data_IF_685798335864
#
_entry.id   IF_685798335864
#
_cell.length_a   1.000
_cell.length_b   1.000
_cell.length_c   1.000
_cell.angle_alpha   90.00
_cell.angle_beta   90.00
_cell.angle_gamma   90.00
#
_symmetry.space_group_name_H-M   'P 1'
#
loop_
_entity.id
_entity.type
_entity.pdbx_description
1 polymer ?
#
# COMPACT_ATOMS: atom_id res chain seq x y z
N UNK A 1 11.74 0.52 -22.28
CA UNK A 1 11.97 0.95 -20.57
C UNK A 1 12.57 -0.17 -19.55
N UNK A 2 13.39 0.15 -18.71
CA UNK A 2 13.85 -0.88 -17.56
C UNK A 2 13.22 -0.42 -16.18
N UNK A 3 11.98 -0.77 -15.57
CA UNK A 3 11.17 -0.49 -14.02
C UNK A 3 11.41 -1.61 -13.41
N UNK A 4 12.20 -0.47 -11.87
CA UNK A 4 11.92 -0.92 -10.69
C UNK A 4 10.48 -0.84 -10.61
N UNK A 5 9.46 -2.20 -9.83
CA UNK A 5 8.21 -1.77 -9.44
C UNK A 5 8.87 -2.50 -7.51
N UNK A 6 8.59 -1.52 -6.76
CA UNK A 6 8.49 -1.46 -5.77
C UNK A 6 7.08 -1.99 -4.89
N UNK A 7 6.71 -3.24 -3.82
CA UNK A 7 5.61 -3.14 -3.60
C UNK A 7 5.14 -3.70 -2.24
N UNK A 8 4.91 -2.63 -1.45
CA UNK A 8 4.79 -2.91 -0.30
C UNK A 8 4.00 -4.47 0.20
N UNK A 9 4.33 -5.18 1.23
CA UNK A 9 3.69 -6.38 1.62
C UNK A 9 3.00 -6.32 3.00
N UNK A 10 2.48 -5.55 3.15
CA UNK A 10 1.57 -5.31 4.74
C UNK A 10 0.57 -5.16 4.67
N UNK A 11 -0.11 -6.06 3.26
CA UNK A 11 -1.49 -6.96 2.88
C UNK A 11 -1.46 -7.11 1.30
N UNK A 12 -2.40 -7.93 1.03
CA UNK A 12 -2.68 -8.02 -0.24
C UNK A 12 -3.47 -6.84 -0.93
N UNK A 13 -3.69 -5.83 -0.87
CA UNK A 13 -4.06 -4.26 -1.19
C UNK A 13 -3.18 -4.13 -2.31
N UNK A 14 -2.05 -3.90 -1.35
CA UNK A 14 -0.73 -3.10 -2.17
C UNK A 14 -0.32 -4.25 -3.49
N UNK A 15 -0.35 -5.54 -3.29
CA UNK A 15 -0.37 -6.13 -4.25
C UNK A 15 -1.35 -6.28 -5.51
N UNK A 16 -2.37 -6.52 -5.42
CA UNK A 16 -3.53 -6.43 -6.02
C UNK A 16 -3.90 -5.08 -6.75
N UNK A 17 -3.78 -3.91 -6.15
CA UNK A 17 -3.71 -2.71 -6.84
C UNK A 17 -2.56 -2.23 -7.69
N UNK A 18 -1.62 -2.85 -7.13
CA UNK A 18 -0.21 -2.13 -8.18
C UNK A 18 -0.50 -3.46 -9.78
N UNK A 19 -1.34 -4.38 -9.64
CA UNK A 19 -1.31 -5.39 -10.60
C UNK A 19 -1.71 -4.69 -12.26
N UNK A 20 -3.10 -3.74 -11.95
CA UNK A 20 -3.27 -3.40 -13.16
C UNK A 20 -2.33 -2.42 -13.67
N UNK A 21 -1.48 -1.47 -13.28
CA UNK A 21 -0.82 -0.45 -13.51
C UNK A 21 1.16 -1.22 -13.83
N UNK A 22 1.37 -2.50 -13.41
CA UNK A 22 2.35 -3.66 -13.31
C UNK A 22 2.18 -4.58 -15.28
N UNK A 23 0.90 -5.22 -15.29
CA UNK A 23 0.24 -5.48 -16.65
C UNK A 23 0.20 -4.13 -17.57
N UNK A 24 -0.47 -3.00 -16.73
CA UNK A 24 -0.21 -1.93 -18.52
C UNK A 24 1.28 -1.86 -19.05
N UNK A 25 2.24 -1.36 -17.83
CA UNK A 25 3.48 -1.53 -18.40
C UNK A 25 3.91 -2.49 -19.03
N UNK A 26 3.91 -3.95 -18.86
CA UNK A 26 3.84 -4.70 -19.60
C UNK A 26 3.66 -5.23 -20.86
N UNK A 27 2.38 -4.61 -21.02
CA UNK A 27 1.58 -4.11 -22.39
C UNK A 27 1.90 -3.25 -22.89
N UNK A 28 3.01 -2.41 -22.59
CA UNK A 28 3.59 -1.42 -23.49
C UNK A 28 5.07 -1.70 -23.61
N UNK A 29 5.50 -2.87 -23.52
CA UNK A 29 6.69 -3.91 -23.97
C UNK A 29 7.66 -3.07 -22.67
N UNK A 30 7.40 -2.73 -21.64
CA UNK A 30 8.31 -2.17 -20.90
C UNK A 30 9.04 -3.53 -19.90
N UNK A 31 10.06 -3.48 -19.49
CA UNK A 31 10.88 -4.95 -18.82
C UNK A 31 10.56 -4.30 -17.09
N UNK A 32 9.86 -5.00 -16.74
CA UNK A 32 9.16 -4.49 -15.19
C UNK A 32 10.05 -6.02 -14.22
N UNK A 33 11.20 -5.46 -13.24
CA UNK A 33 11.61 -5.94 -11.76
C UNK A 33 10.96 -5.94 -10.48
N UNK A 34 9.91 -7.05 -10.23
CA UNK A 34 8.88 -6.45 -9.07
C UNK A 34 10.15 -6.95 -7.97
N UNK A 35 9.85 -6.13 -7.10
CA UNK A 35 10.27 -6.11 -5.95
C UNK A 35 9.15 -6.43 -4.59
N UNK A 36 8.99 -7.49 -3.72
CA UNK A 36 8.11 -7.50 -2.62
C UNK A 36 8.89 -8.47 -1.85
N UNK A 37 8.04 -8.36 -0.73
CA UNK A 37 8.10 -9.68 0.32
C UNK A 37 7.04 -11.09 0.44
N UNK A 38 7.33 -11.78 0.66
CA UNK A 38 6.49 -12.70 1.25
C UNK A 38 5.25 -13.31 0.71
N UNK A 39 4.19 -13.01 1.47
CA UNK A 39 2.77 -13.78 0.80
C UNK A 39 2.63 -12.68 -0.88
N UNK A 40 2.85 -11.55 -0.40
CA UNK A 40 2.79 -10.85 -1.57
C UNK A 40 2.95 -10.99 -2.83
N UNK A 41 4.57 -10.86 -2.57
CA UNK A 41 5.54 -11.57 -4.17
C UNK A 41 5.12 -12.67 -4.43
N UNK A 42 4.63 -13.69 -3.54
CA UNK A 42 3.85 -14.62 -4.38
C UNK A 42 2.58 -14.49 -5.09
N UNK A 43 1.45 -14.01 -4.49
CA UNK A 43 0.57 -13.71 -5.54
C UNK A 43 1.18 -12.94 -6.80
N UNK A 44 2.22 -12.00 -6.30
CA UNK A 44 2.59 -11.35 -7.70
C UNK A 44 3.15 -11.81 -8.67
N UNK A 45 3.80 -12.91 -8.33
CA UNK A 45 4.05 -13.90 -9.01
C UNK A 45 3.35 -14.85 -10.37
N UNK A 46 2.87 -15.19 -9.08
CA UNK A 46 0.93 -16.35 -9.78
C UNK A 46 0.69 -15.18 -10.42
N UNK A 47 -0.07 -13.66 -10.31
CA UNK A 47 -0.79 -13.59 -11.62
C UNK A 47 -0.14 -12.33 -12.25
N UNK A 48 0.95 -12.58 -12.56
CA UNK A 48 1.80 -12.08 -13.64
C UNK A 48 2.93 -12.88 -14.61
N UNK A 49 2.91 -14.06 -14.07
CA UNK A 49 3.35 -15.08 -14.65
C UNK A 49 5.49 -15.04 -14.58
N UNK A 50 5.70 -16.10 -14.62
CA UNK A 50 7.42 -16.49 -14.32
C UNK A 50 8.50 -15.28 -14.92
N UNK A 51 7.88 -14.75 -16.71
CA UNK A 51 8.81 -14.30 -17.17
C UNK A 51 9.14 -12.98 -16.71
N UNK A 52 8.67 -12.51 -15.82
CA UNK A 52 9.36 -11.44 -14.55
C UNK A 52 10.67 -11.43 -13.69
N UNK A 53 11.11 -10.64 -13.56
CA UNK A 53 12.04 -10.74 -12.74
C UNK A 53 11.36 -10.10 -11.26
N UNK A 54 11.65 -11.28 -10.20
CA UNK A 54 11.33 -10.92 -9.22
C UNK A 54 12.47 -11.24 -7.90
N UNK A 55 12.31 -10.14 -7.25
CA UNK A 55 13.53 -10.19 -5.83
C UNK A 55 12.82 -9.95 -4.39
N UNK A 56 13.06 -10.91 -3.99
CA UNK A 56 12.49 -10.70 -2.30
C UNK A 56 13.15 -10.32 -1.43
N UNK A 57 13.04 -8.95 -1.19
CA UNK A 57 13.58 -7.51 -0.43
C UNK A 57 12.03 -7.70 0.65
N UNK A 58 12.60 -8.10 2.12
CA UNK A 58 12.03 -7.34 2.91
C UNK A 58 11.57 -6.20 3.42
N UNK A 59 10.15 -5.68 3.87
CA UNK A 59 10.08 -4.23 4.15
C UNK A 59 10.33 -4.34 4.89
N UNK A 60 10.24 -3.03 6.07
CA UNK A 60 9.71 -2.45 7.40
C UNK A 60 8.03 -3.22 8.15
N UNK A 61 8.56 -3.92 9.34
CA UNK A 61 7.18 -4.27 10.14
C UNK A 61 6.14 -3.47 10.34
N UNK A 62 4.77 -3.97 9.85
CA UNK A 62 3.80 -3.38 10.21
C UNK A 62 3.38 -3.30 11.67
N UNK A 63 3.24 -2.74 12.46
CA UNK A 63 2.82 -2.27 13.89
C UNK A 63 1.18 -2.32 14.12
N UNK A 64 0.65 -3.07 14.90
CA UNK A 64 -0.09 -3.69 15.41
C UNK A 64 -0.65 -3.60 16.70
N UNK A 65 -1.48 -3.29 17.20
CA UNK A 65 -1.67 -3.15 18.30
C UNK A 65 -3.30 -3.10 18.75
N UNK A 66 -3.57 -3.98 19.81
CA UNK A 66 -5.19 -4.06 19.89
C UNK A 66 -5.77 -2.90 20.87
N UNK A 67 -4.76 -1.80 21.09
CA UNK A 67 -5.67 -0.16 21.39
C UNK A 67 -4.32 0.37 21.15
N UNK A 68 -5.11 1.72 21.46
CA UNK A 68 -3.78 3.00 20.76
C UNK A 68 -2.87 3.60 21.39
N UNK A 69 -2.90 2.87 23.19
CA UNK A 69 -1.45 3.03 24.02
C UNK A 69 -0.56 2.89 23.96
N UNK A 70 -1.11 1.26 23.66
CA UNK A 70 0.19 0.04 23.11
C UNK A 70 0.46 0.41 21.49
N UNK A 71 -0.38 1.20 20.42
CA UNK A 71 0.17 0.87 19.22
C UNK A 71 1.19 2.29 19.03
N UNK A 72 0.94 3.63 19.84
CA UNK A 72 1.97 4.47 19.95
C UNK A 72 3.59 3.99 21.19
N UNK A 73 3.06 3.42 22.00
CA UNK A 73 4.18 3.02 22.64
C UNK A 73 4.98 1.77 21.96
N UNK A 74 4.57 1.04 20.93
CA UNK A 74 5.41 0.14 20.56
C UNK A 74 6.05 0.93 19.02
N UNK A 75 5.37 1.57 18.37
CA UNK A 75 5.37 2.70 17.39
C UNK A 75 6.73 3.48 17.77
N UNK A 76 7.21 3.89 18.90
CA UNK A 76 8.47 4.40 19.39
C UNK A 76 9.56 3.44 19.89
N UNK A 77 9.35 2.78 20.26
CA UNK A 77 10.08 0.99 20.57
C UNK A 77 10.81 0.61 19.06
N UNK A 78 9.87 0.15 18.48
CA UNK A 78 9.77 -0.09 16.90
C UNK A 78 10.81 0.93 16.16
N UNK A 79 10.46 1.70 16.30
CA UNK A 79 10.92 2.88 15.30
C UNK A 79 12.69 2.64 14.95
N UNK A 80 13.78 2.45 15.95
CA UNK A 80 14.97 2.04 15.39
C UNK A 80 15.30 1.19 14.40
N UNK A 81 14.02 0.29 14.80
CA UNK A 81 14.06 -1.14 13.79
C UNK A 81 12.88 -1.18 12.27
N UNK A 82 12.02 0.22 12.43
CA UNK A 82 11.66 0.73 11.40
C UNK A 82 12.64 1.73 10.07
N UNK A 83 13.43 2.12 10.65
CA UNK A 83 14.44 2.99 10.01
C UNK A 83 15.50 2.21 9.23
N UNK A 84 16.21 1.03 10.41
CA UNK A 84 17.17 0.09 9.62
C UNK A 84 16.44 -0.48 8.93
N UNK A 85 15.38 -1.49 8.54
CA UNK A 85 14.47 -1.67 7.33
C UNK A 85 14.65 -1.37 6.37
N UNK A 86 14.45 0.21 6.64
CA UNK A 86 14.75 1.25 5.50
C UNK A 86 15.98 1.46 4.69
N UNK A 87 16.84 0.97 5.48
CA UNK A 87 18.28 1.26 5.14
C UNK A 87 18.63 0.29 4.84
N UNK A 88 18.24 -0.93 5.20
CA UNK A 88 18.90 -2.58 4.69
C UNK A 88 18.35 -2.73 3.33
N UNK A 89 16.52 -2.41 3.32
CA UNK A 89 16.00 -2.35 1.62
C UNK A 89 16.94 -1.47 0.95
N UNK A 90 17.23 -0.06 0.99
CA UNK A 90 18.22 0.94 0.13
C UNK A 90 19.33 0.16 -0.33
N UNK A 91 20.02 -0.31 0.76
CA UNK A 91 21.32 -0.61 0.45
C UNK A 91 21.20 -1.97 -0.29
N UNK A 92 20.29 -3.27 -0.72
CA UNK A 92 19.57 -3.48 -1.34
C UNK A 92 19.20 -3.41 -2.89
N UNK A 93 18.52 -2.60 -3.54
CA UNK A 93 18.17 -1.43 -4.14
C UNK A 93 19.24 -1.47 -4.77
N UNK A 94 20.42 -0.31 -4.16
CA UNK A 94 21.75 -0.15 -4.93
C UNK A 94 22.17 -1.19 -5.09
N UNK A 95 22.60 -2.16 -5.15
CA UNK A 95 22.98 -3.67 -5.27
C UNK A 95 22.44 -4.34 -6.52
N UNK A 96 21.41 -3.47 -6.88
CA UNK A 96 20.74 -4.34 -8.49
C UNK A 96 20.95 -3.01 -8.91
N UNK A 97 20.91 -2.13 -8.38
CA UNK A 97 21.12 -0.48 -9.98
C UNK A 97 22.45 -0.53 -10.00
N UNK A 98 23.55 -1.72 -9.39
CA UNK A 98 24.80 -1.44 -9.32
C UNK A 98 25.06 -2.44 -11.24
N UNK A 99 24.20 -3.68 -11.12
CA UNK A 99 24.52 -4.42 -11.69
C UNK A 99 23.61 -4.83 -13.05
N UNK A 100 22.95 -3.76 -13.57
CA UNK A 100 21.58 -3.30 -14.70
C UNK A 100 21.24 -1.93 -14.64
N UNK A 101 21.30 -1.39 -16.14
CA UNK A 101 20.42 -0.09 -15.59
C UNK A 101 19.01 -0.10 -15.76
N UNK A 102 18.49 1.04 -15.21
CA UNK A 102 17.05 0.95 -14.60
C UNK A 102 16.39 2.53 -14.95
N UNK A 103 15.66 2.93 -15.78
CA UNK A 103 15.35 4.12 -16.38
C UNK A 103 14.00 4.74 -15.27
N UNK A 104 13.45 4.08 -14.57
CA UNK A 104 12.14 4.38 -13.75
C UNK A 104 12.52 3.37 -12.29
N UNK A 105 12.29 3.69 -11.42
CA UNK A 105 11.47 3.49 -9.78
C UNK A 105 9.95 4.03 -9.49
N UNK A 106 9.30 2.71 -9.54
CA UNK A 106 8.13 3.18 -8.67
C UNK A 106 8.08 2.17 -7.76
N UNK A 107 8.05 3.11 -6.39
CA UNK A 107 7.05 2.56 -4.96
C UNK A 107 5.96 2.84 -4.74
N UNK A 108 5.58 1.39 -4.57
CA UNK A 108 3.74 1.34 -4.06
C UNK A 108 4.36 1.46 -2.17
N UNK A 109 4.18 2.54 -1.66
CA UNK A 109 4.30 2.53 -0.37
C UNK A 109 5.11 2.33 0.48
N UNK A 110 6.73 1.91 -0.22
CA UNK A 110 8.03 1.78 0.37
C UNK A 110 9.04 2.83 0.56
N UNK A 111 8.94 3.20 1.92
CA UNK A 111 9.96 4.36 1.65
C UNK A 111 11.40 4.39 1.33
N UNK A 112 11.63 3.12 0.70
CA UNK A 112 12.94 2.18 0.68
C UNK A 112 13.76 1.90 -0.81
N UNK A 113 12.58 2.34 -1.98
CA UNK A 113 12.62 1.71 -3.19
C UNK A 113 12.73 3.26 -3.94
N UNK A 114 14.12 4.03 -3.46
CA UNK A 114 14.36 4.76 -4.59
C UNK A 114 15.52 5.47 -5.10
N UNK A 115 15.77 6.41 -5.76
CA UNK A 115 16.88 6.68 -6.09
C UNK A 115 17.80 8.48 -6.27
N UNK A 116 18.79 8.35 -5.81
CA UNK A 116 19.14 10.29 -6.05
C UNK A 116 19.21 10.61 -7.28
N UNK A 117 19.83 9.62 -8.56
CA UNK A 117 20.23 9.33 -10.00
C UNK A 117 18.86 8.91 -10.82
N UNK A 118 18.40 7.90 -10.43
CA UNK A 118 17.06 7.45 -11.42
C UNK A 118 15.62 8.26 -10.54
N UNK A 119 14.60 8.75 -12.13
CA UNK A 119 13.64 8.76 -11.42
C UNK A 119 12.67 8.06 -10.87
N UNK A 120 12.40 8.52 -9.53
CA UNK A 120 11.30 7.48 -8.76
C UNK A 120 10.05 8.38 -8.60
N UNK A 121 9.27 7.74 -8.12
CA UNK A 121 7.91 7.73 -7.95
C UNK A 121 7.31 6.97 -7.09
N UNK A 122 6.61 7.61 -6.02
CA UNK A 122 6.02 6.97 -4.82
C UNK A 122 4.47 6.97 -4.76
N UNK A 123 3.72 5.78 -5.12
CA UNK A 123 2.40 5.48 -4.51
C UNK A 123 2.13 5.60 -3.15
N UNK A 124 1.01 6.26 -2.85
CA UNK A 124 0.61 6.42 -1.63
C UNK A 124 -1.20 6.53 -1.33
N UNK A 125 -1.40 5.80 -0.63
CA UNK A 125 -3.26 6.13 -0.32
C UNK A 125 -2.99 6.56 1.02
N UNK A 126 -2.37 6.72 1.92
CA UNK A 126 -1.91 7.43 3.14
C UNK A 126 -0.94 8.24 3.61
N UNK A 127 -1.50 9.48 3.23
CA UNK A 127 -0.82 10.94 2.99
C UNK A 127 -0.49 11.23 4.90
N UNK A 128 -1.62 11.12 5.36
CA UNK A 128 -1.83 10.99 6.67
C UNK A 128 -1.94 9.39 7.47
N UNK A 129 -1.21 9.11 8.67
CA UNK A 129 -1.57 8.47 9.09
C UNK A 129 -3.01 9.04 10.58
N UNK A 130 -3.82 7.74 10.41
CA UNK A 130 -4.98 8.59 11.41
C UNK A 130 -4.77 8.12 12.75
N UNK A 131 -4.27 8.81 13.74
CA UNK A 131 -4.10 8.44 15.03
C UNK A 131 -6.12 8.23 15.81
N UNK A 132 -6.76 7.07 16.29
CA UNK A 132 -7.28 7.31 17.32
C UNK A 132 -8.05 7.98 17.98
N UNK A 133 -7.35 8.78 18.88
CA UNK A 133 -6.89 9.98 19.62
C UNK A 133 -6.92 11.22 18.50
N UNK A 134 -7.18 11.27 17.68
CA UNK A 134 -7.42 12.86 16.96
C UNK A 134 -6.12 13.73 17.06
N UNK A 135 -4.97 13.28 17.89
CA UNK A 135 -4.10 14.18 18.70
C UNK A 135 -3.37 14.67 17.34
N UNK A 136 -3.76 16.24 17.42
CA UNK A 136 -3.61 16.76 15.69
C UNK A 136 -1.81 17.03 15.54
N UNK A 137 -1.54 17.04 17.51
CA UNK A 137 0.10 17.26 16.67
C UNK A 137 1.31 16.07 16.39
N UNK A 138 0.61 14.76 16.45
CA UNK A 138 1.13 13.16 16.01
C UNK A 138 0.67 13.61 14.76
N UNK A 139 -0.82 14.07 14.10
CA UNK A 139 -0.54 13.88 12.81
C UNK A 139 0.28 14.94 12.12
N UNK A 140 0.27 15.76 12.63
CA UNK A 140 1.35 16.86 12.03
C UNK A 140 2.85 16.58 12.08
N UNK A 141 3.28 15.37 13.05
CA UNK A 141 4.11 14.83 13.09
C UNK A 141 4.07 13.61 12.13
N UNK A 142 3.33 13.00 11.47
CA UNK A 142 3.27 12.02 10.50
C UNK A 142 3.37 12.63 9.63
N UNK A 143 2.31 13.70 8.90
CA UNK A 143 2.77 14.53 7.84
C UNK A 143 4.16 14.71 7.39
N UNK A 144 4.64 15.37 8.30
CA UNK A 144 6.26 15.95 8.43
C UNK A 144 6.87 14.59 7.78
N UNK A 145 6.90 13.50 8.91
CA UNK A 145 7.76 12.64 8.42
C UNK A 145 7.59 12.36 6.55
N UNK A 146 6.00 11.63 6.46
CA UNK A 146 5.83 11.54 5.22
C UNK A 146 6.38 12.78 4.00
N UNK A 147 6.63 13.78 4.64
CA UNK A 147 7.07 15.25 3.69
C UNK A 147 8.57 15.14 3.36
N UNK A 148 8.81 14.44 4.54
CA UNK A 148 10.48 14.19 4.40
C UNK A 148 10.71 12.69 3.48
N UNK A 149 10.29 11.89 3.73
CA UNK A 149 10.67 11.23 2.41
C UNK A 149 9.94 11.45 1.03
N UNK A 150 8.52 11.76 0.85
CA UNK A 150 8.30 12.67 -0.57
C UNK A 150 9.06 13.19 -1.50
N UNK A 151 9.84 14.17 -0.48
CA UNK A 151 11.41 15.01 -1.11
C UNK A 151 12.10 13.81 -1.99
N UNK A 152 12.13 12.63 -1.83
CA UNK A 152 13.19 12.12 -2.01
C UNK A 152 12.50 11.52 -3.66
N UNK A 153 11.25 12.02 -3.94
CA UNK A 153 10.86 10.93 -5.05
C UNK A 153 10.79 12.33 -6.08
N UNK A 154 10.26 12.29 -7.66
CA UNK A 154 9.78 13.10 -8.33
C UNK A 154 8.85 13.22 -8.33
N UNK A 155 7.84 12.89 -7.96
CA UNK A 155 6.42 12.94 -7.57
C UNK A 155 5.51 12.05 -6.92
N UNK A 156 4.70 12.14 -6.24
CA UNK A 156 3.90 10.99 -5.05
C UNK A 156 2.25 11.09 -6.33
N UNK A 157 1.91 10.02 -6.55
CA UNK A 157 0.84 9.69 -6.95
C UNK A 157 0.04 8.98 -6.02
N UNK A 158 -1.16 9.26 -5.65
CA UNK A 158 -2.49 8.87 -5.23
C UNK A 158 -3.51 7.82 -5.83
N UNK A 159 -3.45 7.34 -5.52
CA UNK A 159 -4.91 5.86 -6.16
C UNK A 159 -5.95 6.49 -6.16
N UNK A 160 -6.70 7.60 -5.76
CA UNK A 160 -7.67 7.88 -5.57
C UNK A 160 -8.10 8.96 -6.18
N UNK A 161 -9.59 9.04 -6.22
CA UNK A 161 -9.90 10.86 -7.48
C UNK A 161 -9.69 11.76 -6.34
N UNK A 162 -9.53 13.03 -6.79
CA UNK A 162 -9.11 14.17 -6.25
C UNK A 162 -10.66 14.88 -5.69
N UNK A 163 -11.49 15.08 -6.41
CA UNK A 163 -12.93 14.84 -5.99
C UNK A 163 -13.63 13.80 -5.79
N UNK A 164 -14.97 13.83 -4.84
CA UNK A 164 -15.66 12.17 -4.66
C UNK A 164 -14.85 11.23 -4.21
N UNK A 165 -13.61 11.20 -3.30
CA UNK A 165 -12.61 10.41 -2.79
C UNK A 165 -13.37 9.30 -2.26
N UNK A 166 -12.24 8.21 -2.22
CA UNK A 166 -12.60 7.27 -1.37
C UNK A 166 -12.15 7.00 -0.04
N UNK A 167 -10.52 7.90 -0.12
CA UNK A 167 -9.64 8.01 1.28
C UNK A 167 -10.04 8.82 2.67
N UNK A 168 -10.74 9.76 1.97
CA UNK A 168 -10.81 10.97 2.89
C UNK A 168 -9.83 11.68 3.27
N UNK A 169 -10.09 11.79 4.85
CA UNK A 169 -8.74 12.42 5.21
C UNK A 169 -7.25 11.91 5.01
N UNK A 170 -7.62 10.80 5.11
CA UNK A 170 -6.13 9.99 4.82
C UNK A 170 -5.22 10.17 3.87
N UNK A 171 -5.92 10.91 2.75
CA UNK A 171 -4.73 11.45 1.61
C UNK A 171 -5.71 12.94 0.95
N UNK A 172 -6.72 13.44 1.93
CA UNK A 172 -7.02 15.02 1.30
C UNK A 172 -7.35 15.71 2.30
N UNK A 173 -7.62 16.57 2.32
CA UNK A 173 -7.63 17.64 3.40
C UNK A 173 -6.09 18.05 4.11
N UNK A 174 -5.11 17.66 3.67
CA UNK A 174 -3.77 17.82 4.13
C UNK A 174 -3.14 18.98 4.87
N UNK A 175 -2.22 19.25 5.96
CA UNK A 175 -2.30 20.33 6.38
C UNK A 175 -1.01 20.76 5.86
N UNK A 176 0.09 19.89 5.16
CA UNK A 176 1.16 20.19 5.17
C UNK A 176 2.00 20.18 3.92
N UNK A 177 1.38 19.02 3.11
CA UNK A 177 1.45 18.32 1.80
C UNK A 177 0.29 19.69 0.96
N UNK A 178 1.04 20.25 -0.43
CA UNK A 178 0.43 20.79 -0.76
C UNK A 178 -0.78 19.65 -1.74
N UNK A 179 -1.68 19.27 -2.03
CA UNK A 179 -2.55 18.47 -2.79
C UNK A 179 -2.86 18.89 -4.31
N UNK A 180 -2.25 20.04 -4.53
CA UNK A 180 -2.07 20.14 -5.62
C UNK A 180 -0.55 20.24 -6.76
N UNK A 181 0.24 19.50 -5.85
CA UNK A 181 1.58 18.89 -5.85
C UNK A 181 1.61 17.25 -5.98
N UNK A 182 0.34 16.76 -5.88
CA UNK A 182 0.12 15.74 -5.61
C UNK A 182 -0.65 15.13 -6.93
N UNK A 183 -0.14 13.64 -7.46
CA UNK A 183 -1.22 13.10 -9.03
C UNK A 183 -1.94 12.47 -8.21
N UNK A 184 -3.73 12.80 -8.16
CA UNK A 184 -4.43 11.62 -7.83
C UNK A 184 -4.96 11.06 -9.58
N UNK A 185 -4.69 9.85 -9.53
CA UNK A 185 -5.35 9.22 -10.38
C UNK A 185 -6.68 8.27 -11.28
N UNK A 186 -7.02 8.54 -9.93
CA UNK A 186 -8.54 7.93 -9.45
C UNK A 186 -7.71 6.28 -8.89
N UNK A 187 -8.86 5.73 -8.92
CA UNK A 187 -9.15 4.49 -7.78
C UNK A 187 -8.48 3.34 -9.12
N UNK A 188 -7.04 2.67 -8.70
CA UNK A 188 -6.53 2.04 -9.37
C UNK A 188 -7.40 0.37 -8.72
N UNK A 189 -8.16 0.07 -9.65
CA UNK A 189 -8.67 -1.76 -9.84
C UNK A 189 -8.22 -2.60 -10.71
N UNK A 190 -8.25 -4.04 -10.83
CA UNK A 190 -8.42 -4.92 -11.45
C UNK A 190 -9.67 -5.29 -11.85
N UNK A 191 -10.94 -5.26 -11.11
CA UNK A 191 -11.87 -5.63 -11.12
C UNK A 191 -13.16 -4.92 -12.39
N UNK A 192 -13.82 -5.64 -13.63
CA UNK A 192 -14.47 -5.49 -14.39
C UNK A 192 -15.79 -5.66 -14.17
N UNK A 193 -16.78 -4.65 -14.21
CA UNK A 193 -18.16 -4.83 -14.32
C UNK A 193 -19.01 -5.78 -14.71
N UNK A 194 -19.65 -7.28 -14.53
CA UNK A 194 -20.31 -8.44 -15.01
C UNK A 194 -21.22 -7.82 -15.42
N UNK A 195 -22.01 -8.43 -16.87
CA UNK A 195 -23.42 -8.34 -16.56
C UNK A 195 -23.89 -9.65 -15.82
N UNK A 196 -23.85 -10.04 -14.48
CA UNK A 196 -24.57 -11.24 -14.11
C UNK A 196 -26.08 -10.62 -12.91
N UNK A 197 -26.63 -11.55 -12.91
CA UNK A 197 -27.59 -11.75 -11.97
C UNK A 197 -27.33 -10.95 -10.62
N UNK A 198 -28.04 -9.56 -9.97
CA UNK A 198 -27.85 -9.76 -8.15
C UNK A 198 -28.72 -10.32 -7.41
N UNK A 199 -27.71 -11.35 -6.78
CA UNK A 199 -27.92 -12.37 -6.19
C UNK A 199 -27.42 -12.41 -4.81
N UNK A 200 -27.14 -11.11 -4.27
CA UNK A 200 -26.40 -10.90 -3.19
C UNK A 200 -26.84 -9.75 -2.81
N UNK A 201 -27.35 -9.76 -1.76
CA UNK A 201 -28.19 -8.29 -1.02
C UNK A 201 -26.70 -7.27 -0.21
N UNK A 202 -26.10 -8.15 0.26
CA UNK A 202 -25.21 -7.90 1.21
C UNK A 202 -23.61 -8.66 1.11
N UNK A 203 -22.62 -8.02 0.69
CA UNK A 203 -21.13 -8.34 0.89
C UNK A 203 -20.26 -8.02 2.26
N UNK A 204 -20.00 -8.50 2.77
CA UNK A 204 -19.06 -8.23 3.53
C UNK A 204 -17.63 -8.37 3.50
N UNK A 205 -16.90 -8.26 3.40
CA UNK A 205 -15.81 -8.60 2.98
C UNK A 205 -14.53 -8.50 4.07
N UNK A 206 -14.14 -8.93 5.04
CA UNK A 206 -13.15 -8.64 6.34
C UNK A 206 -11.82 -9.33 5.63
N UNK A 207 -10.76 -8.19 5.62
CA UNK A 207 -9.17 -8.77 5.47
C UNK A 207 -8.51 -7.94 6.56
N UNK A 208 -7.64 -8.42 6.30
CA UNK A 208 -6.80 -7.13 7.47
C UNK A 208 -5.53 -8.17 8.40
N UNK A 209 -5.32 -7.98 9.17
CA UNK A 209 -4.41 -8.50 9.67
C UNK A 209 -4.75 -8.32 11.54
N UNK A 210 -4.40 -9.32 12.25
CA UNK A 210 -4.59 -10.40 13.55
C UNK A 210 -4.07 -9.10 14.26
N UNK A 211 -4.37 -8.78 15.67
CA UNK A 211 -6.22 -9.19 15.66
C UNK A 211 -7.44 -8.43 15.40
N UNK A 212 -7.02 -7.53 14.83
CA UNK A 212 -8.26 -6.23 14.82
C UNK A 212 -8.89 -6.96 13.50
N UNK A 213 -9.09 -7.97 13.01
CA UNK A 213 -9.43 -8.53 11.54
C UNK A 213 -10.23 -9.50 12.45
N UNK A 214 -9.89 -10.40 13.55
CA UNK A 214 -10.88 -11.02 14.28
C UNK A 214 -11.91 -10.18 15.12
N UNK A 215 -11.16 -9.22 15.76
CA UNK A 215 -12.41 -8.10 16.30
C UNK A 215 -13.74 -7.93 15.51
N UNK A 216 -13.32 -7.24 14.46
CA UNK A 216 -14.45 -6.91 13.55
C UNK A 216 -15.23 -7.38 12.96
N UNK A 217 -14.45 -9.00 12.63
CA UNK A 217 -15.48 -10.37 12.25
C UNK A 217 -16.58 -10.57 13.64
N UNK A 218 -16.01 -10.76 14.96
CA UNK A 218 -17.70 -11.30 15.38
C UNK A 218 -18.06 -9.87 15.61
N UNK A 219 -17.88 -8.56 15.59
CA UNK A 219 -18.88 -7.78 15.53
C UNK A 219 -19.64 -7.39 14.43
N UNK A 220 -19.24 -8.43 13.52
CA UNK A 220 -20.42 -7.83 12.12
C UNK A 220 -21.13 -8.94 12.17
N UNK A 221 -20.33 -10.26 12.50
CA UNK A 221 -21.02 -11.89 12.41
C UNK A 221 -22.26 -11.56 12.91
N UNK A 222 -22.22 -11.01 14.40
CA UNK A 222 -23.25 -10.65 15.43
C UNK A 222 -24.26 -10.10 14.48
N UNK A 223 -24.51 -9.18 13.99
CA UNK A 223 -25.40 -8.30 13.57
C UNK A 223 -25.49 -8.86 11.82
N UNK A 224 -24.42 -9.40 11.29
CA UNK A 224 -25.16 -10.03 9.84
C UNK A 224 -26.63 -10.71 9.88
N UNK A 225 -26.70 -11.22 11.33
CA UNK A 225 -28.34 -12.28 10.77
C UNK A 225 -29.26 -11.62 11.01
N UNK A 226 -29.00 -10.02 11.06
CA UNK A 226 -30.24 -8.90 11.81
C UNK A 226 -30.59 -8.68 10.28
N UNK A 227 -29.72 -8.63 9.03
CA UNK A 227 -29.90 -8.53 7.63
C UNK A 227 -30.78 -9.67 6.71
N UNK A 228 -31.99 -8.55 6.76
CA UNK A 228 -33.04 -9.40 5.19
C UNK A 228 -32.45 -9.46 3.90
N UNK A 229 -32.12 -10.72 3.64
CA UNK A 229 -31.76 -11.02 2.54
C UNK A 229 -30.46 -11.79 2.49
N UNK A 230 -30.04 -11.88 1.32
CA UNK A 230 -28.62 -12.81 1.16
C UNK A 230 -27.48 -12.59 1.39
N UNK A 231 -26.97 -12.51 2.60
CA UNK A 231 -25.99 -11.66 2.79
C UNK A 231 -24.54 -12.85 2.36
N UNK A 232 -23.63 -12.54 2.18
CA UNK A 232 -22.49 -12.93 1.49
C UNK A 232 -20.94 -12.59 2.77
N UNK A 233 -20.65 -13.23 3.94
CA UNK A 233 -19.65 -12.49 4.41
C UNK A 233 -18.38 -13.59 3.77
N UNK A 234 -17.06 -12.65 3.62
CA UNK A 234 -15.63 -13.25 2.95
C UNK A 234 -14.97 -13.38 4.51
N UNK A 235 -14.02 -14.24 5.20
CA UNK A 235 -13.29 -13.87 6.46
C UNK A 235 -11.75 -13.49 5.83
N UNK A 236 -11.36 -13.58 5.38
CA UNK A 236 -10.11 -13.41 4.84
C UNK A 236 -8.59 -14.37 5.15
N UNK A 237 -9.70 -15.82 6.30
CA UNK A 237 -8.81 -16.35 6.65
C UNK A 237 -7.75 -17.31 5.77
N UNK A 238 -6.22 -17.12 6.13
CA UNK A 238 -5.60 -17.65 5.52
C UNK A 238 -4.58 -18.30 6.37
#
# INVERSE_FOLDING_TARGET
MEIIYGVCSWGLGHATRSLPVIRKLISEEYHVTVISNGRSLEVLKKELGPDLQYVDIPDYPMLLSENTRQFLAKSMVYWPVFIKRIEDGLAQLQKILQKKHYDCIISDARYDMYSKKIPSFFISHQMRIMNPLQIQMFERAMERFNQFFFKRFIDVIVPDYKEDNLSGDLSHHLRRIDEDSIHYVGVLSDFSKRPLKKDIDYLISISGPEPQRSMLEEKLASQANELEGNVVLTLGNA
#
